data_IF_317834956291
#
_entry.id   IF_317834956291
#
_cell.length_a   1.000
_cell.length_b   1.000
_cell.length_c   1.000
_cell.angle_alpha   90.00
_cell.angle_beta   90.00
_cell.angle_gamma   90.00
#
_symmetry.space_group_name_H-M   'P 1'
#
loop_
_entity.id
_entity.type
_entity.pdbx_description
1 polymer ?
#
# COMPACT_ATOMS: atom_id res chain seq x y z
N UNK A 1 32.97 2.69 -85.42
CA UNK A 1 31.88 2.97 -84.91
C UNK A 1 31.09 2.33 -84.23
N UNK A 2 31.20 2.50 -83.00
CA UNK A 2 30.15 1.27 -81.99
C UNK A 2 29.19 0.42 -82.40
N UNK A 3 29.50 -0.56 -80.82
CA UNK A 3 29.52 -0.34 -79.31
C UNK A 3 29.19 -2.15 -79.34
N UNK A 4 30.01 -2.45 -78.32
CA UNK A 4 29.55 -3.86 -77.52
C UNK A 4 28.64 -3.62 -76.78
N UNK A 5 28.04 -4.75 -76.16
CA UNK A 5 27.73 -5.39 -75.35
C UNK A 5 26.91 -6.58 -74.78
N UNK A 6 28.55 -7.31 -74.18
CA UNK A 6 28.40 -8.65 -73.71
C UNK A 6 27.26 -8.67 -72.32
N UNK A 7 26.63 -9.94 -72.38
CA UNK A 7 26.01 -9.72 -71.22
C UNK A 7 26.88 -10.94 -69.65
N UNK A 8 27.15 -10.12 -68.85
CA UNK A 8 27.73 -10.86 -67.86
C UNK A 8 26.70 -10.87 -66.44
N UNK A 9 26.00 -11.87 -66.42
CA UNK A 9 25.90 -11.34 -64.99
C UNK A 9 26.39 -11.35 -63.85
N UNK A 10 26.54 -10.55 -63.27
CA UNK A 10 27.38 -10.40 -62.12
C UNK A 10 26.18 -10.51 -60.56
N UNK A 11 26.48 -11.05 -59.90
CA UNK A 11 25.87 -11.92 -58.80
C UNK A 11 25.68 -10.39 -57.57
N UNK A 12 25.57 -10.18 -56.92
CA UNK A 12 25.08 -9.49 -56.19
C UNK A 12 24.80 -9.89 -55.19
N UNK A 13 25.35 -10.37 -53.93
CA UNK A 13 25.26 -11.52 -52.81
C UNK A 13 25.48 -10.16 -51.91
N UNK A 14 24.15 -9.66 -51.04
CA UNK A 14 24.47 -8.84 -49.93
C UNK A 14 24.98 -8.88 -49.17
N UNK A 15 26.24 -8.02 -48.51
CA UNK A 15 26.81 -8.20 -47.30
C UNK A 15 25.48 -8.08 -46.19
N UNK A 16 25.25 -8.72 -45.77
CA UNK A 16 23.94 -8.71 -44.21
C UNK A 16 25.60 -8.26 -43.42
N UNK A 17 25.07 -7.62 -43.08
CA UNK A 17 25.94 -7.02 -41.94
C UNK A 17 25.47 -7.47 -41.19
N UNK A 18 25.69 -8.97 -40.12
CA UNK A 18 25.27 -9.63 -39.02
C UNK A 18 25.76 -8.40 -37.51
N UNK A 19 25.02 -7.21 -37.55
CA UNK A 19 25.01 -6.78 -36.33
C UNK A 19 24.49 -7.83 -35.10
N UNK A 20 26.65 -8.39 -34.11
CA UNK A 20 26.19 -8.53 -33.37
C UNK A 20 25.23 -8.00 -32.19
N UNK A 21 24.72 -8.47 -32.00
CA UNK A 21 23.34 -7.78 -31.06
C UNK A 21 24.29 -7.83 -29.76
N UNK A 22 24.76 -6.44 -29.31
CA UNK A 22 25.94 -5.28 -28.94
C UNK A 22 25.51 -5.96 -27.45
N UNK A 23 26.59 -6.49 -26.86
CA UNK A 23 26.46 -6.91 -25.14
C UNK A 23 26.08 -5.62 -24.51
N UNK A 24 24.36 -5.27 -24.49
CA UNK A 24 24.60 -3.81 -23.95
C UNK A 24 24.57 -4.43 -22.08
N UNK A 25 25.76 -3.90 -21.53
CA UNK A 25 26.20 -4.26 -20.48
C UNK A 25 25.05 -3.65 -19.48
N UNK A 26 24.10 -4.40 -18.79
CA UNK A 26 22.54 -4.01 -18.17
C UNK A 26 23.99 -3.15 -16.83
N UNK A 27 23.37 -1.56 -17.00
CA UNK A 27 23.84 -0.38 -16.09
C UNK A 27 22.99 -0.63 -14.84
N UNK A 28 22.93 -0.65 -13.64
CA UNK A 28 21.60 0.08 -13.16
C UNK A 28 21.48 1.67 -13.25
N UNK A 29 20.63 1.22 -13.86
CA UNK A 29 20.01 2.95 -14.32
C UNK A 29 18.54 3.11 -14.38
N UNK A 30 18.10 3.51 -13.03
CA UNK A 30 16.83 3.56 -12.53
C UNK A 30 16.54 4.59 -11.03
N UNK A 31 15.34 4.58 -10.26
CA UNK A 31 14.66 5.04 -10.05
C UNK A 31 14.99 4.04 -8.48
N UNK A 32 15.95 4.63 -7.14
CA UNK A 32 16.42 4.07 -5.86
C UNK A 32 17.71 3.32 -6.28
N UNK A 33 18.32 4.42 -6.64
CA UNK A 33 19.74 3.87 -7.62
C UNK A 33 20.81 4.82 -6.88
N UNK A 34 21.94 4.45 -5.87
CA UNK A 34 22.57 5.35 -5.06
C UNK A 34 24.34 5.40 -5.91
N UNK A 35 24.87 6.29 -5.08
CA UNK A 35 26.29 6.46 -5.80
C UNK A 35 26.65 6.24 -4.58
N UNK A 36 28.29 5.27 -4.31
CA UNK A 36 28.83 4.83 -3.05
C UNK A 36 30.32 4.48 -3.18
N UNK A 37 30.82 5.13 -2.33
CA UNK A 37 32.16 5.49 -2.26
C UNK A 37 33.08 3.93 -2.15
N UNK A 38 33.15 2.96 -2.94
CA UNK A 38 34.34 2.13 -2.39
C UNK A 38 35.65 2.46 -2.34
N UNK A 39 36.43 1.64 -1.37
CA UNK A 39 37.93 1.14 -1.11
C UNK A 39 38.48 -0.07 -1.77
N UNK A 40 39.28 0.09 -2.52
CA UNK A 40 39.76 -0.44 -3.25
C UNK A 40 41.61 -0.37 -3.22
N UNK A 41 42.46 -1.39 -3.22
CA UNK A 41 43.99 -1.35 -3.06
C UNK A 41 44.53 -1.62 -4.22
N UNK A 42 45.46 -0.91 -4.76
CA UNK A 42 46.43 -0.68 -5.75
C UNK A 42 48.21 -1.05 -4.92
N UNK A 43 48.65 -1.65 -6.02
CA UNK A 43 49.78 -2.46 -5.74
C UNK A 43 50.77 -1.36 -6.61
N UNK A 44 51.93 -0.23 -5.59
CA UNK A 44 53.26 0.48 -6.53
C UNK A 44 53.93 0.05 -5.97
N UNK A 45 55.21 -0.07 -6.56
CA UNK A 45 56.35 -0.76 -6.41
C UNK A 45 57.64 0.63 -6.22
N UNK A 46 57.87 1.04 -4.81
CA UNK A 46 58.96 2.10 -4.69
C UNK A 46 60.08 1.21 -4.38
N UNK A 47 61.10 2.24 -4.60
CA UNK A 47 62.19 1.82 -4.50
C UNK A 47 63.11 2.36 -3.17
N UNK A 48 63.46 1.32 -2.23
CA UNK A 48 64.10 1.60 -0.99
C UNK A 48 65.44 1.18 -0.66
N UNK A 49 66.53 2.08 -0.11
CA UNK A 49 67.58 1.54 -0.15
C UNK A 49 67.76 0.47 1.31
N UNK A 50 68.60 -0.54 0.73
CA UNK A 50 69.14 -1.56 2.22
C UNK A 50 69.90 -1.56 2.15
N UNK A 51 70.58 -1.62 3.41
CA UNK A 51 72.25 -1.65 3.73
C UNK A 51 72.33 -3.36 3.65
N UNK A 52 73.42 -4.14 3.28
CA UNK A 52 73.93 -5.44 3.38
C UNK A 52 75.44 -5.44 3.46
N UNK A 53 75.74 -6.56 4.61
CA UNK A 53 77.31 -6.72 4.78
C UNK A 53 78.19 -7.77 3.64
N UNK A 54 79.25 -7.64 2.97
CA UNK A 54 79.95 -8.37 2.49
C UNK A 54 81.42 -8.43 3.21
N UNK A 55 81.73 -9.78 3.22
CA UNK A 55 82.62 -10.09 3.44
C UNK A 55 83.81 -10.33 2.66
N UNK A 56 84.62 -9.40 3.18
CA UNK A 56 86.32 -9.21 2.28
C UNK A 56 87.25 -9.43 3.48
N UNK A 57 88.11 -10.13 2.63
CA UNK A 57 89.23 -10.41 3.01
C UNK A 57 90.20 -9.84 2.87
N UNK A 58 91.33 -9.14 3.75
CA UNK A 58 92.36 -8.26 4.53
C UNK A 58 93.61 -8.87 4.56
N UNK A 59 94.79 -8.57 4.49
CA UNK A 59 96.24 -9.05 4.99
C UNK A 59 96.12 -8.55 6.72
N UNK A 60 96.25 -8.99 7.66
CA UNK A 60 96.57 -9.15 8.66
C UNK A 60 97.45 -9.80 9.36
N UNK A 61 98.69 -9.41 10.23
CA UNK A 61 99.97 -10.21 10.51
C UNK A 61 100.76 -10.74 9.27
N UNK A 62 102.11 -10.83 9.39
CA UNK A 62 103.08 -11.30 8.16
C UNK A 62 102.61 -12.26 7.48
N UNK A 63 103.32 -12.75 6.15
CA UNK A 63 102.62 -13.89 5.06
C UNK A 63 102.81 -15.50 6.04
N UNK A 64 101.47 -15.58 5.99
CA UNK A 64 99.88 -15.04 5.86
C UNK A 64 98.98 -16.32 6.19
N UNK A 65 98.58 -15.14 7.56
CA UNK A 65 97.31 -14.90 7.93
C UNK A 65 96.00 -13.83 7.12
N UNK A 66 95.21 -14.47 6.39
CA UNK A 66 93.79 -13.69 6.17
C UNK A 66 92.91 -13.28 6.75
N UNK A 67 92.81 -12.22 7.67
CA UNK A 67 91.49 -12.05 7.77
C UNK A 67 90.53 -11.47 7.75
N UNK A 68 88.89 -12.30 7.58
CA UNK A 68 88.16 -11.57 7.20
C UNK A 68 87.38 -10.58 8.18
N UNK A 69 86.95 -9.49 7.36
CA UNK A 69 85.97 -8.17 7.99
C UNK A 69 84.92 -7.83 6.85
N UNK A 70 84.20 -7.10 7.72
CA UNK A 70 82.60 -6.95 7.54
C UNK A 70 82.56 -5.60 6.77
N UNK A 71 82.85 -5.23 5.16
CA UNK A 71 81.91 -4.27 4.82
C UNK A 71 80.44 -3.47 4.53
N UNK A 72 79.90 -2.76 4.81
CA UNK A 72 78.03 -2.08 5.01
C UNK A 72 78.57 -1.75 3.53
N UNK A 73 77.25 -2.24 2.68
CA UNK A 73 77.22 -1.53 0.65
C UNK A 73 75.73 -1.28 1.06
N UNK A 74 75.46 -0.30 -0.13
CA UNK A 74 73.92 0.08 0.06
C UNK A 74 73.86 -0.52 -1.55
N UNK A 75 72.61 -1.24 -1.37
CA UNK A 75 71.57 -1.85 -2.72
C UNK A 75 70.26 -1.30 -3.05
N UNK A 76 69.87 -0.69 -4.02
CA UNK A 76 68.29 -0.19 -4.11
C UNK A 76 67.47 -1.34 -4.43
N UNK A 77 66.07 -1.68 -3.47
CA UNK A 77 65.69 -3.01 -3.55
C UNK A 77 64.25 -2.36 -3.82
N UNK A 78 63.51 -2.68 -4.72
CA UNK A 78 61.98 -2.51 -5.08
C UNK A 78 61.21 -3.48 -3.89
N UNK A 79 60.25 -2.67 -3.16
CA UNK A 79 59.60 -2.60 -1.97
C UNK A 79 57.78 -2.87 -3.11
N UNK A 80 57.42 -3.36 -2.68
CA UNK A 80 55.63 -3.03 -2.93
C UNK A 80 54.86 -2.54 -1.93
N UNK A 81 54.36 -1.46 -2.26
CA UNK A 81 53.72 -0.45 -1.35
C UNK A 81 51.80 -0.99 -1.56
N UNK A 82 51.05 -0.94 -0.41
CA UNK A 82 49.76 -1.31 -0.68
C UNK A 82 48.98 0.27 -1.03
N UNK A 83 48.65 0.74 -1.53
CA UNK A 83 47.84 2.29 -1.35
C UNK A 83 46.13 1.98 -1.28
N UNK A 84 45.53 2.42 -0.79
CA UNK A 84 44.26 2.67 -0.68
C UNK A 84 43.97 3.75 -1.50
N UNK A 85 42.91 3.30 -2.05
CA UNK A 85 42.62 4.22 -3.39
C UNK A 85 40.94 3.98 -3.05
N UNK A 86 39.56 5.09 -3.88
CA UNK A 86 38.84 5.05 -3.48
C UNK A 86 38.24 4.95 -4.97
N UNK A 87 36.66 4.65 -5.35
CA UNK A 87 35.67 4.62 -6.88
C UNK A 87 34.39 4.56 -6.39
N UNK A 88 33.84 5.28 -6.99
CA UNK A 88 32.46 5.79 -7.41
C UNK A 88 31.93 4.37 -7.75
N UNK A 89 30.93 3.39 -7.14
CA UNK A 89 29.84 2.76 -7.70
C UNK A 89 28.56 2.99 -7.80
N UNK A 90 27.85 2.42 -8.68
CA UNK A 90 25.94 2.45 -8.22
C UNK A 90 25.93 1.63 -7.63
N UNK A 91 24.78 1.20 -6.86
CA UNK A 91 24.17 0.44 -6.25
C UNK A 91 22.57 0.43 -5.56
N UNK A 92 22.05 0.38 -5.18
CA UNK A 92 20.45 0.11 -4.52
C UNK A 92 20.65 1.04 -3.34
N UNK A 93 19.76 1.86 -3.12
CA UNK A 93 20.27 2.70 -1.99
C UNK A 93 19.63 2.09 -0.62
N UNK A 94 19.61 2.44 0.31
CA UNK A 94 19.34 1.51 2.07
C UNK A 94 17.83 1.06 1.67
N UNK A 95 17.60 0.09 2.14
CA UNK A 95 16.12 -0.66 2.35
C UNK A 95 15.88 -1.16 1.04
N UNK A 96 16.22 -1.05 -0.30
CA UNK A 96 16.16 -1.63 -1.53
C UNK A 96 17.24 -2.85 -2.02
N UNK A 97 16.98 -4.08 -2.51
CA UNK A 97 17.20 -4.96 -3.03
C UNK A 97 17.47 -4.95 -4.54
N UNK A 98 18.27 -5.93 -4.92
CA UNK A 98 18.19 -5.66 -6.60
C UNK A 98 17.31 -6.68 -7.09
N UNK A 99 16.81 -6.80 -8.30
CA UNK A 99 15.82 -7.42 -8.73
C UNK A 99 16.56 -8.67 -9.41
N UNK A 100 16.09 -10.12 -9.72
CA UNK A 100 16.40 -10.98 -10.34
C UNK A 100 16.82 -11.26 -11.36
N UNK A 101 16.79 -9.80 -12.09
CA UNK A 101 17.84 -9.70 -13.44
C UNK A 101 19.11 -8.59 -13.61
N UNK A 102 19.00 -8.29 -11.53
CA UNK A 102 20.13 -7.16 -11.60
C UNK A 102 19.64 -5.75 -12.18
N UNK A 103 18.73 -4.97 -12.80
CA UNK A 103 18.56 -4.23 -13.69
C UNK A 103 18.00 -3.32 -12.57
N UNK A 104 17.12 -3.39 -11.84
CA UNK A 104 16.29 -2.77 -11.03
C UNK A 104 16.19 -2.58 -9.38
N UNK A 105 16.36 -1.76 -8.73
CA UNK A 105 16.28 -1.89 -7.26
C UNK A 105 15.00 -1.47 -6.65
N UNK A 106 14.33 -3.26 -6.41
CA UNK A 106 12.69 -3.02 -5.52
C UNK A 106 13.17 -2.79 -4.31
N UNK A 107 11.94 -2.38 -3.40
CA UNK A 107 11.82 -2.64 -1.92
C UNK A 107 12.15 -3.32 -1.14
N UNK A 108 12.48 -3.68 0.05
CA UNK A 108 12.69 -4.50 1.13
C UNK A 108 12.14 -4.55 2.29
N UNK A 109 11.28 -5.04 2.30
CA UNK A 109 10.20 -5.58 3.32
C UNK A 109 11.03 -6.89 4.73
N UNK A 110 10.89 -5.99 5.69
CA UNK A 110 11.58 -7.32 6.73
C UNK A 110 10.48 -8.17 6.92
N UNK A 111 9.05 -7.58 7.38
CA UNK A 111 8.13 -7.95 7.28
C UNK A 111 7.53 -8.32 6.18
N UNK A 112 6.89 -9.51 5.77
CA UNK A 112 6.31 -9.50 4.98
C UNK A 112 4.88 -8.93 4.52
N UNK A 113 4.56 -8.25 3.34
CA UNK A 113 2.98 -7.72 3.34
C UNK A 113 2.33 -8.84 2.75
N UNK A 114 1.68 -9.49 3.41
CA UNK A 114 0.14 -10.59 3.51
C UNK A 114 -0.82 -9.98 2.19
N UNK A 115 -1.68 -9.18 2.50
CA UNK A 115 -2.86 -8.36 1.65
C UNK A 115 -1.92 -7.22 1.10
N UNK A 116 -0.55 -7.24 0.12
CA UNK A 116 -0.67 -6.04 -0.06
C UNK A 116 0.98 -6.25 -0.91
N UNK A 117 1.49 -4.96 -1.40
CA UNK A 117 3.07 -5.31 -1.86
C UNK A 117 3.82 -3.65 -1.21
N UNK A 118 5.41 -4.55 -0.83
CA UNK A 118 6.04 -3.48 -0.11
C UNK A 118 6.74 -2.53 -1.83
N UNK A 119 6.13 -1.05 -1.09
CA UNK A 119 6.23 0.12 -2.07
C UNK A 119 7.30 1.04 -2.00
N UNK A 120 7.98 0.81 -0.23
CA UNK A 120 9.23 1.67 -0.08
C UNK A 120 9.82 0.66 1.07
N UNK A 121 11.39 0.70 1.62
CA UNK A 121 11.41 -0.11 3.14
C UNK A 121 10.60 -0.28 4.32
N UNK A 122 9.85 -1.11 4.49
CA UNK A 122 8.99 -1.91 5.62
C UNK A 122 7.94 -0.67 5.56
N UNK A 123 7.12 -0.47 4.17
CA UNK A 123 6.17 0.42 3.90
C UNK A 123 5.35 -0.40 3.22
N UNK A 124 4.28 -0.82 3.12
CA UNK A 124 3.41 -1.88 2.76
C UNK A 124 2.29 -1.29 2.42
N UNK A 125 2.04 -0.86 0.71
CA UNK A 125 0.80 -0.69 0.11
C UNK A 125 -0.26 -1.86 0.57
N UNK A 126 -1.59 -1.75 1.34
CA UNK A 126 -2.66 -3.32 1.21
C UNK A 126 -3.34 -2.87 0.06
N UNK A 127 -4.05 -3.82 -0.13
CA UNK A 127 -4.48 -4.09 -0.81
C UNK A 127 -6.45 -3.86 0.23
N UNK A 128 -7.31 -3.60 -0.64
CA UNK A 128 -8.55 -3.34 -0.36
C UNK A 128 -9.42 -4.50 0.72
N UNK A 129 -9.59 -3.64 2.00
CA UNK A 129 -10.22 -4.62 3.54
C UNK A 129 -9.41 -5.12 4.19
N UNK A 130 -8.04 -4.50 3.77
CA UNK A 130 -6.78 -4.86 4.66
C UNK A 130 -5.88 -3.24 5.22
N UNK A 131 -5.55 -3.31 6.55
CA UNK A 131 -4.72 -2.59 7.08
C UNK A 131 -3.89 -2.65 7.70
N UNK A 132 -2.71 -2.10 8.50
CA UNK A 132 -1.99 -2.15 9.28
C UNK A 132 -0.70 -1.94 8.53
N UNK A 133 0.62 -2.40 9.40
CA UNK A 133 1.94 -2.41 8.89
C UNK A 133 2.39 -3.01 7.63
N UNK A 134 1.63 -4.68 8.12
CA UNK A 134 2.20 -5.81 7.28
C UNK A 134 0.71 -6.30 6.42
N UNK A 135 -0.06 -5.61 6.52
CA UNK A 135 -1.33 -6.13 5.46
C UNK A 135 -2.14 -7.38 5.74
N UNK A 136 -1.88 -7.17 7.67
CA UNK A 136 -2.52 -8.55 8.19
C UNK A 136 -3.69 -8.63 8.94
N UNK A 137 -4.36 -7.35 8.96
CA UNK A 137 -5.71 -7.08 9.81
C UNK A 137 -6.33 -6.31 8.79
N UNK A 138 -7.68 -6.93 9.01
CA UNK A 138 -9.19 -6.58 8.31
C UNK A 138 -8.68 -4.77 8.34
N UNK A 139 -9.82 -4.34 7.93
CA UNK A 139 -10.66 -3.09 7.73
C UNK A 139 -11.24 -2.74 9.12
N UNK A 140 -10.54 -2.30 10.43
CA UNK A 140 -12.01 -2.02 11.20
C UNK A 140 -13.07 -1.03 10.93
N UNK A 141 -13.95 -1.28 12.02
CA UNK A 141 -15.42 -0.86 11.26
C UNK A 141 -15.48 0.53 11.23
N UNK A 142 -16.02 1.02 10.18
CA UNK A 142 -16.39 2.36 10.08
C UNK A 142 -14.93 3.33 8.74
N UNK A 143 -14.70 2.07 8.31
CA UNK A 143 -13.01 2.17 7.04
C UNK A 143 -13.47 1.25 6.31
N UNK A 144 -12.60 1.66 5.38
CA UNK A 144 -12.50 0.63 3.98
C UNK A 144 -11.57 1.13 2.81
N UNK A 145 -11.34 0.46 1.67
CA UNK A 145 -10.33 0.48 0.85
C UNK A 145 -8.95 0.36 1.01
N UNK A 146 -8.27 0.49 -0.15
CA UNK A 146 -6.99 0.51 -0.02
C UNK A 146 -6.40 0.99 1.37
N UNK A 147 -5.40 0.40 2.21
CA UNK A 147 -4.55 0.97 3.74
C UNK A 147 -5.73 1.16 4.60
N UNK A 148 -7.51 0.82 4.09
CA UNK A 148 -7.76 1.38 5.36
C UNK A 148 -8.38 3.07 5.33
N UNK A 149 -8.17 3.74 4.44
CA UNK A 149 -7.59 5.50 4.94
C UNK A 149 -9.20 5.76 3.91
N UNK A 150 -10.38 4.97 3.99
CA UNK A 150 -11.51 5.87 3.91
C UNK A 150 -12.79 5.41 4.44
N UNK A 151 -12.61 6.57 4.82
CA UNK A 151 -14.17 6.72 5.74
C UNK A 151 -15.37 6.13 5.51
N UNK A 152 -16.25 5.40 6.23
CA UNK A 152 -17.74 4.66 5.44
C UNK A 152 -18.37 6.06 5.55
N UNK A 153 -19.76 5.82 5.15
CA UNK A 153 -20.44 7.11 4.83
C UNK A 153 -21.70 6.86 5.33
N UNK A 154 -22.23 5.37 5.76
CA UNK A 154 -23.42 5.06 5.89
C UNK A 154 -24.41 5.54 7.21
N UNK A 155 -25.06 5.80 7.09
CA UNK A 155 -26.03 6.45 8.00
C UNK A 155 -26.87 5.40 8.95
N UNK A 156 -27.68 5.71 10.06
CA UNK A 156 -28.97 4.97 10.78
C UNK A 156 -27.82 3.40 11.54
N UNK A 157 -26.26 3.80 11.46
CA UNK A 157 -25.67 2.64 12.26
C UNK A 157 -25.57 1.76 10.81
N UNK A 158 -25.62 1.94 9.75
CA UNK A 158 -25.37 0.94 8.67
C UNK A 158 -23.63 0.47 8.67
N UNK A 159 -23.46 -0.85 8.25
CA UNK A 159 -21.99 -1.00 8.73
C UNK A 159 -21.59 -1.01 6.67
N UNK A 160 -20.31 -0.58 7.02
CA UNK A 160 -19.75 -0.70 5.19
C UNK A 160 -18.93 -2.10 5.32
N UNK A 161 -19.07 -2.60 3.92
CA UNK A 161 -18.30 -3.75 3.27
C UNK A 161 -16.75 -2.96 3.39
N UNK A 162 -15.73 -3.77 3.90
CA UNK A 162 -14.08 -3.16 3.75
C UNK A 162 -14.12 -2.79 2.75
N UNK A 163 -14.33 -3.82 2.10
CA UNK A 163 -13.49 -4.17 0.45
C UNK A 163 -14.51 -2.85 -0.92
N UNK A 164 -15.45 -2.74 -0.56
CA UNK A 164 -15.93 -1.69 -1.62
C UNK A 164 -16.49 -0.79 -0.91
N UNK A 165 -17.07 -0.43 -0.28
CA UNK A 165 -17.39 0.97 0.92
C UNK A 165 -19.30 0.60 1.14
N UNK A 166 -19.44 -0.07 0.82
CA UNK A 166 -20.90 -0.29 0.19
C UNK A 166 -21.69 -0.63 1.52
N UNK A 167 -22.98 -0.08 1.96
CA UNK A 167 -23.62 -0.09 3.22
C UNK A 167 -24.18 -1.09 3.13
N UNK A 168 -24.45 -1.98 4.46
CA UNK A 168 -24.99 -3.09 4.61
C UNK A 168 -25.74 -2.11 5.48
N UNK A 169 -27.37 -2.05 5.13
CA UNK A 169 -28.27 -1.51 5.85
C UNK A 169 -29.05 -2.35 6.98
N UNK A 170 -29.28 -1.40 8.15
CA UNK A 170 -30.19 -2.27 9.38
C UNK A 170 -31.58 -2.28 8.92
N UNK A 171 -32.06 -3.23 10.17
CA UNK A 171 -33.75 -3.64 9.35
C UNK A 171 -34.42 -1.68 9.59
N UNK A 172 -35.33 -1.86 8.49
CA UNK A 172 -36.04 -0.42 8.71
C UNK A 172 -35.22 0.88 7.98
N UNK A 173 -34.31 0.26 7.29
CA UNK A 173 -33.74 1.51 6.42
C UNK A 173 -33.41 0.85 5.23
N UNK A 174 -33.82 1.51 4.39
CA UNK A 174 -33.09 1.56 2.72
C UNK A 174 -32.17 2.45 1.86
N UNK A 175 -31.58 2.57 0.82
CA UNK A 175 -30.77 3.70 -0.04
C UNK A 175 -29.24 2.82 0.43
N UNK A 176 -28.63 3.64 -0.24
CA UNK A 176 -27.05 3.00 -0.62
C UNK A 176 -26.35 3.62 0.40
N UNK A 177 -26.54 4.56 1.03
CA UNK A 177 -26.12 5.29 2.80
C UNK A 177 -26.82 4.62 3.77
N UNK A 178 -28.07 4.10 3.23
CA UNK A 178 -29.44 3.44 4.40
C UNK A 178 -30.10 5.52 5.30
N UNK A 179 -30.16 5.84 4.61
CA UNK A 179 -30.56 7.58 4.83
C UNK A 179 -31.70 7.38 4.51
N UNK A 180 -32.64 6.32 4.11
CA UNK A 180 -34.03 5.99 4.05
C UNK A 180 -34.68 4.96 4.92
N UNK A 181 -35.81 5.96 5.80
CA UNK A 181 -36.32 4.92 6.29
C UNK A 181 -37.25 3.73 5.33
N UNK A 182 -37.82 2.56 5.51
CA UNK A 182 -38.74 2.51 4.85
C UNK A 182 -40.38 3.02 4.78
N UNK A 183 -40.57 2.84 3.44
CA UNK A 183 -41.98 3.53 2.65
C UNK A 183 -43.08 2.57 3.88
N UNK A 184 -44.11 4.04 4.31
CA UNK A 184 -45.49 3.31 4.88
C UNK A 184 -45.55 1.87 4.24
N UNK A 185 -46.25 1.32 5.40
CA UNK A 185 -46.69 -0.09 5.14
C UNK A 185 -45.88 -1.14 5.09
N UNK A 186 -44.13 -1.27 4.85
CA UNK A 186 -43.20 -1.99 4.70
C UNK A 186 -42.10 -1.50 6.41
N UNK A 187 -41.92 -3.20 6.51
CA UNK A 187 -40.39 -2.99 7.94
C UNK A 187 -39.69 -3.91 7.05
N UNK A 188 -38.32 -4.53 8.25
CA UNK A 188 -37.92 -5.51 7.98
C UNK A 188 -36.76 -5.16 7.32
N UNK A 189 -35.50 -6.09 7.24
CA UNK A 189 -34.49 -6.04 6.28
C UNK A 189 -34.63 -5.31 4.92
N UNK A 190 -34.13 -4.93 4.21
CA UNK A 190 -34.22 -3.57 3.27
C UNK A 190 -35.66 -3.67 2.80
N UNK A 191 -36.82 -3.48 3.52
CA UNK A 191 -38.21 -3.39 3.88
C UNK A 191 -38.75 -4.18 2.72
N UNK A 192 -38.64 -5.87 3.16
CA UNK A 192 -39.57 -6.67 2.66
C UNK A 192 -40.45 -7.41 2.76
N UNK A 193 -40.89 -6.77 4.18
CA UNK A 193 -42.01 -7.15 4.47
C UNK A 193 -43.15 -6.17 4.53
N UNK A 194 -43.93 -6.88 4.44
CA UNK A 194 -45.28 -6.15 4.28
C UNK A 194 -46.36 -5.76 5.71
N UNK A 195 -46.81 -4.79 6.40
CA UNK A 195 -47.49 -4.50 7.34
C UNK A 195 -49.08 -5.05 7.48
N UNK A 196 -49.26 -5.65 8.06
CA UNK A 196 -51.13 -5.82 7.87
C UNK A 196 -51.76 -5.61 9.19
N UNK A 197 -51.22 -4.13 9.83
CA UNK A 197 -52.24 -3.18 10.14
C UNK A 197 -53.41 -2.67 9.54
N UNK A 198 -54.39 -2.67 10.38
CA UNK A 198 -55.67 -2.32 9.77
C UNK A 198 -56.31 -0.99 10.44
N UNK A 199 -57.74 -0.94 9.62
CA UNK A 199 -58.49 0.61 10.26
C UNK A 199 -57.20 1.68 10.26
N UNK A 200 -56.67 1.88 9.50
CA UNK A 200 -55.63 3.05 9.10
C UNK A 200 -54.48 2.98 9.69
N UNK A 201 -54.25 2.13 10.89
CA UNK A 201 -53.28 1.70 11.66
C UNK A 201 -51.40 1.58 11.17
N UNK A 202 -51.20 2.54 11.67
CA UNK A 202 -49.53 2.66 10.71
C UNK A 202 -48.61 1.63 11.73
N UNK A 203 -47.30 1.10 11.11
CA UNK A 203 -46.58 -0.12 11.48
C UNK A 203 -44.87 0.78 11.68
N UNK A 204 -44.65 0.11 12.53
CA UNK A 204 -43.04 0.64 13.60
C UNK A 204 -42.06 0.02 11.81
N UNK A 205 -41.15 0.77 11.59
CA UNK A 205 -40.26 0.56 9.87
C UNK A 205 -39.24 -0.77 10.42
N UNK A 206 -39.27 -0.89 11.72
CA UNK A 206 -37.98 -1.56 12.08
C UNK A 206 -38.44 -3.16 12.29
N UNK A 207 -39.76 -2.82 13.42
CA UNK A 207 -40.48 -4.26 14.28
C UNK A 207 -41.50 -4.28 13.18
N UNK A 208 -42.37 -3.82 12.45
CA UNK A 208 -43.86 -4.06 11.88
C UNK A 208 -44.88 -3.65 13.08
N UNK A 209 -45.01 -3.12 14.49
CA UNK A 209 -45.86 -3.29 15.19
C UNK A 209 -46.52 -2.35 14.97
N UNK A 210 -47.71 -2.73 14.70
CA UNK A 210 -49.05 -1.73 14.63
C UNK A 210 -49.15 -0.59 15.76
N UNK A 211 -48.91 0.93 15.15
CA UNK A 211 -49.37 2.10 15.63
C UNK A 211 -51.12 2.22 15.41
N UNK A 212 -51.79 1.83 16.65
CA UNK A 212 -52.91 1.90 16.32
C UNK A 212 -53.44 3.46 15.86
N UNK A 213 -54.77 3.84 15.02
CA UNK A 213 -55.39 4.74 14.84
C UNK A 213 -56.19 5.22 16.31
N UNK A 214 -56.58 6.61 16.56
CA UNK A 214 -57.49 7.02 17.55
C UNK A 214 -59.14 5.78 17.67
N UNK A 215 -59.49 5.16 18.79
CA UNK A 215 -60.36 4.52 18.63
C UNK A 215 -60.15 2.70 18.49
N UNK A 216 -58.56 2.13 18.02
CA UNK A 216 -58.45 1.18 17.77
C UNK A 216 -57.66 0.43 18.90
N UNK A 217 -57.49 -0.47 18.80
CA UNK A 217 -56.76 -1.49 19.60
C UNK A 217 -56.01 -2.32 19.48
N UNK A 218 -55.07 -3.75 19.88
CA UNK A 218 -54.63 -4.85 19.56
C UNK A 218 -53.48 -5.00 18.60
N UNK A 219 -52.76 -5.94 18.29
CA UNK A 219 -51.57 -6.01 17.81
C UNK A 219 -51.73 -5.88 16.13
N UNK A 220 -52.80 -5.80 15.24
CA UNK A 220 -53.12 -5.25 14.15
C UNK A 220 -54.33 -4.33 14.20
N UNK A 221 -54.70 -3.48 15.10
CA UNK A 221 -55.52 -2.56 15.10
C UNK A 221 -57.24 -2.88 14.65
N UNK A 222 -57.27 -4.31 15.07
CA UNK A 222 -58.16 -4.31 14.73
C UNK A 222 -59.63 -4.29 16.06
N UNK A 223 -59.12 -4.14 17.20
CA UNK A 223 -60.09 -3.88 17.94
C UNK A 223 -60.40 -2.50 18.46
N UNK A 224 -61.75 -2.66 18.29
CA UNK A 224 -62.62 -1.24 18.58
C UNK A 224 -62.27 -0.66 20.12
N UNK A 225 -61.75 0.44 20.11
CA UNK A 225 -61.99 0.62 21.75
C UNK A 225 -63.45 0.71 21.81
N UNK A 226 -64.48 0.63 22.08
CA UNK A 226 -65.29 0.46 22.80
C UNK A 226 -65.72 1.85 24.23
N UNK A 227 -65.01 3.07 23.72
CA UNK A 227 -65.09 4.51 24.83
C UNK A 227 -66.29 4.57 24.79
N UNK A 228 -67.10 3.88 25.98
CA UNK A 228 -67.98 4.86 27.09
C UNK A 228 -68.28 5.72 26.24
N UNK A 229 -69.88 5.82 25.96
CA UNK A 229 -70.82 6.94 25.17
C UNK A 229 -71.37 8.00 26.24
N UNK A 230 -70.54 9.09 26.10
CA UNK A 230 -70.78 10.19 26.91
C UNK A 230 -70.56 10.74 25.81
N UNK A 231 -71.65 11.52 25.49
CA UNK A 231 -72.14 12.53 24.65
C UNK A 231 -71.08 13.07 23.47
N UNK A 232 -70.77 13.07 22.52
CA UNK A 232 -70.87 13.96 21.67
C UNK A 232 -72.66 14.33 21.31
N UNK A 233 -73.24 14.64 21.81
CA UNK A 233 -75.06 15.09 21.49
C UNK A 233 -74.33 16.70 21.06
N UNK A 234 -74.66 16.53 19.41
CA UNK A 234 -74.61 17.49 19.02
C UNK A 234 -76.35 18.49 19.28
N UNK A 235 -76.22 19.05 20.37
CA UNK A 235 -77.09 19.70 20.69
C UNK A 235 -77.74 20.91 19.71
N UNK A 236 -79.12 20.35 18.58
CA UNK A 236 -79.58 21.46 17.75
C UNK A 236 -81.17 21.60 18.59
N UNK A 237 -80.90 22.20 19.73
CA UNK A 237 -81.99 23.57 19.91
C UNK A 237 -81.50 24.52 20.82
N UNK A 238 -82.00 25.96 20.72
CA UNK A 238 -82.05 26.61 21.72
C UNK A 238 -81.51 28.12 21.56
N UNK A 239 -81.53 28.63 20.52
CA UNK A 239 -81.49 30.64 21.12
C UNK A 239 -81.90 30.48 22.35
N UNK A 240 -81.38 30.64 23.37
CA UNK A 240 -81.58 32.03 24.02
C UNK A 240 -81.19 32.40 25.21
N UNK A 241 -80.01 33.48 25.24
CA UNK A 241 -79.44 34.16 26.63
C UNK A 241 -80.25 33.97 27.83
N UNK A 242 -79.53 33.46 28.64
CA UNK A 242 -79.72 33.98 29.81
C UNK A 242 -78.49 33.83 31.10
N UNK A 243 -77.79 35.04 31.32
CA UNK A 243 -76.81 35.11 32.14
C UNK A 243 -77.63 34.61 32.99
N UNK A 244 -76.73 34.01 34.27
CA UNK A 244 -76.52 34.23 35.24
C UNK A 244 -75.29 33.43 36.14
N UNK A 245 -74.47 33.71 36.87
CA UNK A 245 -73.39 33.25 37.77
C UNK A 245 -73.51 32.73 39.33
N UNK A 246 -72.76 32.11 39.53
CA UNK A 246 -72.42 31.66 40.55
C UNK A 246 -73.46 31.22 41.62
N UNK A 247 -73.53 29.77 42.45
CA UNK A 247 -72.49 29.40 43.60
C UNK A 247 -72.90 28.02 43.55
N UNK A 248 -71.93 27.51 44.06
CA UNK A 248 -71.19 27.65 45.71
C UNK A 248 -72.45 26.48 46.54
N UNK A 249 -72.32 25.27 46.99
CA UNK A 249 -71.52 24.15 47.64
C UNK A 249 -71.48 23.12 47.48
#
# INVERSE_FOLDING_TARGET
MGLLINNTFAVILPLILVLLPGFVLSELEGQNTCNVVQSYTVNSTVTDVETYQTRVTNWCLGFPPRCSTYKIKQRKVNKTLTLPKTRIVKQCCEGYIENSDKTRCIPECVDPCKHGVCVAPNECSCEHGYGGPTCNINCPPNLWGINCEQKCQCENNGTCEPYTGKCECPKGYIGELCEQKCSPNFYGLNCMEECRCENGGSCHHVSGQCICAPGFTGPLAMEHELGNEREFQRDTSEDKDFWILLKAE
#
